data_IF_317251762576
#
_entry.id   IF_317251762576
#
_cell.length_a   1.000
_cell.length_b   1.000
_cell.length_c   1.000
_cell.angle_alpha   90.00
_cell.angle_beta   90.00
_cell.angle_gamma   90.00
#
_symmetry.space_group_name_H-M   'P 1'
#
loop_
_entity.id
_entity.type
_entity.pdbx_description
1 polymer ?
#
# COMPACT_ATOMS: atom_id res chain seq x y z
N UNK A 1 17.25 5.88 -4.74
CA UNK A 1 15.89 5.43 -5.62
C UNK A 1 15.89 4.50 -6.71
N UNK A 2 17.12 4.54 -7.40
CA UNK A 2 17.13 4.35 -8.27
C UNK A 2 17.17 2.74 -8.92
N UNK A 3 17.85 2.12 -7.63
CA UNK A 3 17.18 0.36 -7.90
C UNK A 3 15.84 0.26 -7.53
N UNK A 4 15.22 0.46 -7.00
CA UNK A 4 14.06 0.72 -6.51
C UNK A 4 12.81 0.44 -7.46
N UNK A 5 12.91 1.98 -8.33
CA UNK A 5 12.24 2.31 -8.97
C UNK A 5 12.76 1.35 -10.49
N UNK A 6 14.00 0.77 -10.64
CA UNK A 6 14.25 -0.14 -11.78
C UNK A 6 13.11 -1.66 -11.57
N UNK A 7 13.37 -2.16 -9.89
CA UNK A 7 13.22 -3.52 -9.73
C UNK A 7 11.17 -3.46 -10.09
N UNK A 8 10.97 -2.46 -9.99
CA UNK A 8 9.45 -2.54 -10.12
C UNK A 8 8.74 -2.21 -11.87
N UNK A 9 9.50 -1.74 -12.18
CA UNK A 9 9.92 -1.58 -13.91
C UNK A 9 10.10 -2.91 -14.75
N UNK A 10 11.15 -3.37 -14.11
CA UNK A 10 11.33 -5.05 -14.73
C UNK A 10 10.24 -5.66 -14.59
N UNK A 11 9.75 -5.89 -13.28
CA UNK A 11 8.25 -6.66 -13.25
C UNK A 11 7.51 -6.02 -14.41
N UNK A 12 7.21 -4.98 -14.48
CA UNK A 12 6.16 -4.20 -15.15
C UNK A 12 6.42 -4.42 -16.95
N UNK A 13 7.47 -5.29 -17.12
CA UNK A 13 8.21 -4.92 -18.37
C UNK A 13 8.13 -6.83 -18.71
N UNK A 14 8.06 -7.18 -18.02
CA UNK A 14 7.63 -8.50 -17.50
C UNK A 14 6.32 -9.25 -18.02
N UNK A 15 5.41 -8.32 -17.73
CA UNK A 15 3.95 -8.81 -17.35
C UNK A 15 3.55 -8.00 -18.87
N UNK A 16 3.96 -7.06 -19.31
CA UNK A 16 3.55 -6.02 -20.12
C UNK A 16 4.09 -7.07 -22.07
N UNK A 17 5.08 -7.98 -21.90
CA UNK A 17 5.92 -9.39 -22.46
C UNK A 17 4.16 -10.31 -22.35
N UNK A 18 4.45 -10.32 -20.68
CA UNK A 18 3.75 -12.04 -20.76
C UNK A 18 1.68 -12.09 -20.99
N UNK A 19 1.64 -10.69 -21.14
CA UNK A 19 -0.27 -10.34 -21.07
C UNK A 19 -0.23 -10.57 -22.45
N UNK A 20 0.38 -10.29 -23.64
CA UNK A 20 -0.19 -10.49 -24.89
C UNK A 20 0.14 -11.82 -25.36
N UNK A 21 1.22 -12.33 -24.77
CA UNK A 21 1.97 -14.14 -25.33
C UNK A 21 0.63 -14.73 -24.80
N UNK A 22 -0.38 -14.56 -23.03
CA UNK A 22 -1.29 -15.64 -22.64
C UNK A 22 -2.45 -15.29 -23.95
N UNK A 23 -2.64 -13.96 -24.13
CA UNK A 23 -4.10 -13.43 -24.71
C UNK A 23 -3.53 -14.76 -26.29
N UNK A 24 -2.73 -14.21 -26.96
CA UNK A 24 -2.78 -15.79 -28.26
C UNK A 24 -2.64 -16.99 -28.01
N UNK A 25 -2.51 -17.30 -26.58
CA UNK A 25 -2.36 -19.05 -26.39
C UNK A 25 -3.37 -19.03 -26.27
N UNK A 26 -3.92 -18.38 -25.26
CA UNK A 26 -5.60 -18.72 -24.20
C UNK A 26 -6.67 -18.28 -24.56
N UNK A 27 -6.87 -17.03 -25.03
CA UNK A 27 -7.87 -16.19 -25.33
C UNK A 27 -9.09 -15.76 -23.96
N UNK A 28 -8.10 -16.13 -22.83
CA UNK A 28 -9.12 -15.94 -21.94
C UNK A 28 -9.12 -14.33 -21.32
N UNK A 29 -9.98 -13.89 -21.64
CA UNK A 29 -10.38 -12.47 -20.80
C UNK A 29 -9.96 -12.29 -19.56
N UNK A 30 -9.84 -12.99 -18.48
CA UNK A 30 -10.26 -13.24 -17.20
C UNK A 30 -8.76 -13.17 -16.53
N UNK A 31 -7.53 -13.99 -17.15
CA UNK A 31 -6.46 -14.11 -17.09
C UNK A 31 -5.71 -12.89 -17.46
N UNK A 32 -6.34 -12.35 -18.68
CA UNK A 32 -5.69 -11.19 -19.84
C UNK A 32 -6.11 -10.04 -18.76
N UNK A 33 -7.27 -10.31 -18.14
CA UNK A 33 -7.13 -8.68 -17.67
C UNK A 33 -6.74 -8.55 -16.47
N UNK A 34 -6.44 -9.32 -15.75
CA UNK A 34 -5.39 -9.60 -14.43
C UNK A 34 -4.14 -9.30 -15.00
N UNK A 35 -3.33 -9.68 -16.04
CA UNK A 35 -2.29 -9.07 -16.27
C UNK A 35 -1.83 -8.01 -17.08
N UNK A 36 -2.64 -7.64 -16.82
CA UNK A 36 -2.77 -5.82 -17.73
C UNK A 36 -2.95 -5.40 -16.80
N UNK A 37 -4.09 -5.31 -15.73
CA UNK A 37 -4.10 -4.82 -14.36
C UNK A 37 -2.61 -4.64 -13.50
N UNK A 38 -2.17 -5.70 -13.06
CA UNK A 38 -0.67 -5.76 -12.54
C UNK A 38 0.69 -4.88 -13.39
N UNK A 39 0.02 -4.97 -14.50
CA UNK A 39 1.05 -4.26 -15.28
C UNK A 39 1.06 -2.69 -15.52
N UNK A 40 -0.36 -2.25 -15.67
CA UNK A 40 -0.67 -1.04 -15.04
C UNK A 40 -0.23 -0.50 -13.53
N UNK A 41 -0.59 -1.62 -12.76
CA UNK A 41 0.12 -1.33 -11.32
C UNK A 41 1.66 -1.11 -10.96
N UNK A 42 2.25 -1.92 -11.93
CA UNK A 42 3.74 -1.61 -12.09
C UNK A 42 4.39 -0.39 -12.78
N UNK A 43 3.03 0.39 -14.03
CA UNK A 43 4.07 1.38 -14.67
C UNK A 43 3.21 2.27 -13.69
N UNK A 44 2.48 2.66 -12.13
CA UNK A 44 1.91 3.77 -11.77
C UNK A 44 2.90 3.72 -10.37
N UNK A 45 3.49 2.43 -9.82
CA UNK A 45 4.12 2.42 -9.20
C UNK A 45 5.56 2.73 -9.27
N UNK A 46 5.86 2.42 -10.80
CA UNK A 46 7.56 2.47 -11.16
C UNK A 46 7.55 4.22 -11.77
N UNK A 47 6.30 4.73 -12.24
CA UNK A 47 5.48 6.21 -12.91
C UNK A 47 6.09 7.03 -11.04
N UNK A 48 5.73 6.79 -9.84
CA UNK A 48 6.01 7.43 -9.11
C UNK A 48 7.25 7.59 -8.04
N UNK A 49 7.70 6.35 -7.99
CA UNK A 49 9.30 6.32 -7.52
C UNK A 49 9.85 7.12 -8.71
N UNK A 50 9.75 6.81 -9.79
CA UNK A 50 11.10 7.93 -10.89
C UNK A 50 10.61 9.35 -11.11
N UNK A 51 9.53 9.24 -10.02
CA UNK A 51 9.62 10.83 -10.10
C UNK A 51 10.28 11.16 -8.92
N UNK A 52 10.12 10.83 -7.62
CA UNK A 52 10.44 10.87 -6.25
C UNK A 52 12.08 10.80 -6.16
N UNK A 53 12.70 9.85 -7.31
CA UNK A 53 13.91 9.85 -7.26
C UNK A 53 14.64 10.41 -8.31
N UNK A 54 13.99 11.36 -8.82
CA UNK A 54 14.91 13.09 -9.50
C UNK A 54 14.48 14.08 -8.78
N UNK A 55 13.48 13.47 -7.70
CA UNK A 55 13.11 15.00 -6.87
C UNK A 55 13.95 15.28 -5.36
N UNK A 56 14.65 13.81 -4.81
CA UNK A 56 15.42 13.78 -3.90
C UNK A 56 16.67 13.41 -4.42
N UNK A 57 18.04 14.06 -3.41
CA UNK A 57 19.07 14.08 -3.13
C UNK A 57 19.39 12.11 -3.00
N UNK A 58 20.08 11.63 -3.34
CA UNK A 58 20.72 10.12 -3.11
C UNK A 58 21.03 9.72 -1.82
N UNK A 59 20.36 9.15 -0.93
CA UNK A 59 20.37 8.81 0.22
C UNK A 59 21.58 7.76 0.47
N UNK A 60 21.66 8.21 2.09
CA UNK A 60 23.00 7.05 2.97
C UNK A 60 22.84 5.74 2.41
N UNK A 61 21.78 4.93 2.38
CA UNK A 61 20.97 3.60 1.76
C UNK A 61 21.17 3.41 0.73
N UNK A 62 21.48 4.66 -0.26
CA UNK A 62 21.92 4.40 -2.23
C UNK A 62 22.91 4.35 -2.39
N UNK A 63 23.91 4.52 -1.66
CA UNK A 63 25.36 5.34 -1.41
C UNK A 63 26.26 3.82 -1.28
N UNK A 64 26.90 3.58 -1.95
CA UNK A 64 28.03 2.41 -2.06
C UNK A 64 29.02 2.85 -0.82
N UNK A 65 29.26 4.38 -0.41
CA UNK A 65 30.49 4.41 0.65
C UNK A 65 29.75 5.13 1.79
N UNK A 66 28.64 4.76 1.97
CA UNK A 66 27.98 5.35 3.35
C UNK A 66 28.20 5.25 4.42
N UNK A 67 28.40 5.78 5.39
CA UNK A 67 28.97 5.57 6.40
C UNK A 67 27.47 5.36 7.60
N UNK A 68 27.17 4.96 8.28
CA UNK A 68 26.95 4.54 9.80
C UNK A 68 25.95 6.02 10.17
N UNK A 69 27.32 6.73 10.80
CA UNK A 69 27.04 8.27 10.97
C UNK A 69 25.62 8.97 9.96
N UNK A 70 26.18 8.66 9.09
CA UNK A 70 24.77 9.56 8.01
C UNK A 70 23.77 9.02 8.12
N UNK A 71 23.49 8.22 8.56
CA UNK A 71 21.46 7.91 9.50
C UNK A 71 21.32 8.10 10.75
N UNK A 72 22.32 8.71 11.20
CA UNK A 72 22.16 9.31 12.67
C UNK A 72 20.66 10.21 13.42
N UNK A 73 20.19 10.91 12.30
CA UNK A 73 19.34 11.80 12.06
C UNK A 73 17.94 11.06 12.79
N UNK A 74 17.30 11.61 13.43
CA UNK A 74 15.51 11.43 13.93
C UNK A 74 14.52 10.90 12.64
N UNK A 75 14.18 9.65 12.32
CA UNK A 75 13.52 8.79 11.75
C UNK A 75 12.55 9.27 11.68
N UNK A 76 11.87 9.73 12.71
CA UNK A 76 10.33 9.96 12.60
C UNK A 76 9.50 9.84 13.38
N UNK A 77 8.32 9.75 13.48
CA UNK A 77 7.35 9.45 15.07
C UNK A 77 7.19 7.81 14.37
N UNK A 78 7.03 7.06 15.44
CA UNK A 78 6.70 5.66 15.66
C UNK A 78 5.67 5.11 17.05
N UNK A 79 4.33 4.72 16.65
CA UNK A 79 3.81 4.62 17.71
C UNK A 79 4.23 3.39 18.30
N UNK A 80 4.30 3.82 19.75
CA UNK A 80 5.15 2.54 20.67
C UNK A 80 4.13 1.47 20.66
N UNK A 81 2.51 1.66 20.82
CA UNK A 81 1.28 1.16 20.84
C UNK A 81 0.30 1.28 20.10
N UNK A 82 -0.65 0.64 19.84
CA UNK A 82 -2.20 1.29 18.96
C UNK A 82 -3.12 -0.13 19.19
N UNK A 83 -3.83 -0.02 19.79
CA UNK A 83 -5.27 -1.51 19.70
C UNK A 83 -6.48 -0.88 18.73
N UNK A 84 -6.07 0.09 18.07
CA UNK A 84 -7.28 0.58 17.06
C UNK A 84 -6.80 -0.40 15.48
N UNK A 85 -5.61 -0.75 15.45
CA UNK A 85 -5.18 -1.89 14.05
C UNK A 85 -6.02 -3.10 14.60
N UNK A 86 -6.39 -3.18 15.64
CA UNK A 86 -6.92 -5.03 15.97
C UNK A 86 -8.87 -5.12 15.52
N UNK A 87 -9.16 -3.23 16.31
CA UNK A 87 -10.34 -3.35 15.96
C UNK A 87 -11.09 -3.00 14.43
N UNK A 88 -9.76 -2.11 14.01
CA UNK A 88 -10.38 -2.11 12.55
C UNK A 88 -10.30 -3.56 12.02
N UNK A 89 -9.57 -4.68 12.42
CA UNK A 89 -9.37 -5.83 11.79
C UNK A 89 -10.51 -6.46 12.08
N UNK A 90 -11.08 -6.60 13.13
CA UNK A 90 -12.36 -7.20 13.65
C UNK A 90 -13.56 -6.57 13.23
N UNK A 91 -13.69 -4.96 12.92
CA UNK A 91 -15.00 -4.74 12.27
C UNK A 91 -14.84 -4.93 10.50
N UNK A 92 -13.58 -5.05 9.75
CA UNK A 92 -13.68 -5.46 8.48
C UNK A 92 -14.39 -6.79 8.82
N UNK A 93 -13.93 -7.67 9.75
CA UNK A 93 -13.89 -8.99 9.31
C UNK A 93 -15.56 -9.63 9.51
N UNK A 94 -16.29 -8.30 10.53
CA UNK A 94 -18.00 -8.54 10.76
C UNK A 94 -18.48 -8.11 9.32
N UNK A 95 -17.91 -6.91 8.46
CA UNK A 95 -18.22 -6.43 7.64
C UNK A 95 -18.04 -7.78 6.63
N UNK A 96 -16.91 -8.35 6.07
CA UNK A 96 -17.05 -9.28 5.03
C UNK A 96 -18.00 -10.59 5.57
N UNK A 97 -18.05 -10.96 6.95
CA UNK A 97 -18.89 -12.02 7.44
C UNK A 97 -20.43 -10.99 7.19
N UNK A 98 -20.90 -9.92 7.11
CA UNK A 98 -21.98 -9.38 6.53
C UNK A 98 -22.52 -9.66 5.02
N UNK A 99 -21.67 -9.20 3.86
CA UNK A 99 -21.94 -10.11 2.93
C UNK A 99 -22.69 -11.41 2.59
N UNK A 100 -22.30 -12.22 3.26
CA UNK A 100 -23.02 -13.65 3.41
C UNK A 100 -24.11 -13.49 4.42
N UNK A 101 -23.97 -13.07 5.61
CA UNK A 101 -25.16 -13.05 6.11
C UNK A 101 -26.48 -12.44 6.01
N UNK A 102 -26.20 -11.25 5.74
CA UNK A 102 -26.79 -10.19 5.16
C UNK A 102 -26.48 -8.89 5.33
N UNK A 103 -27.32 -8.14 4.72
CA UNK A 103 -26.99 -6.40 4.51
C UNK A 103 -26.91 -5.56 6.31
N UNK A 104 -28.20 -6.14 6.99
CA UNK A 104 -27.98 -5.41 8.16
C UNK A 104 -26.93 -5.64 9.35
N UNK A 105 -26.47 -6.64 9.06
CA UNK A 105 -24.80 -7.30 9.76
C UNK A 105 -23.51 -6.07 9.47
N UNK A 106 -24.02 -6.37 7.74
CA UNK A 106 -23.00 -5.65 6.89
C UNK A 106 -22.91 -3.90 7.24
N UNK A 107 -23.78 -3.20 7.20
CA UNK A 107 -24.18 -1.50 7.47
C UNK A 107 -23.65 -1.49 9.01
N UNK A 108 -24.24 -2.57 10.01
CA UNK A 108 -23.47 -2.69 11.51
C UNK A 108 -21.97 -2.67 11.44
N UNK A 109 -21.51 -3.35 10.93
CA UNK A 109 -19.96 -3.47 10.52
C UNK A 109 -19.31 -2.21 9.49
N UNK A 110 -20.09 -1.93 8.83
CA UNK A 110 -19.54 -0.55 7.90
C UNK A 110 -19.32 0.62 9.24
N UNK A 111 -20.22 0.94 9.90
CA UNK A 111 -20.60 2.42 11.38
C UNK A 111 -19.51 1.58 11.83
N UNK A 112 -19.44 0.50 12.17
CA UNK A 112 -18.28 -0.10 12.80
C UNK A 112 -16.59 0.24 12.39
N UNK A 113 -16.62 -0.07 11.71
CA UNK A 113 -15.10 0.19 10.83
C UNK A 113 -14.90 1.56 10.47
N UNK A 114 -16.03 2.10 9.97
CA UNK A 114 -15.55 3.56 10.31
C UNK A 114 -15.57 4.89 11.47
N UNK A 115 -15.82 3.95 12.87
CA UNK A 115 -15.41 4.40 13.58
C UNK A 115 -14.29 4.13 14.33
N UNK A 116 -13.87 3.14 13.79
CA UNK A 116 -12.49 2.42 14.40
C UNK A 116 -11.18 3.20 13.37
N UNK A 117 -12.13 3.10 12.41
CA UNK A 117 -10.58 3.72 11.30
C UNK A 117 -10.64 5.14 11.86
N UNK A 118 -11.87 5.73 12.31
CA UNK A 118 -11.38 7.43 12.30
C UNK A 118 -10.76 7.43 14.36
N UNK A 119 -11.06 6.73 15.00
CA UNK A 119 -10.31 6.38 15.93
C UNK A 119 -8.38 6.40 15.92
N UNK A 120 -8.09 5.08 14.80
CA UNK A 120 -6.77 5.00 14.26
C UNK A 120 -6.04 5.96 13.56
N UNK A 121 -6.85 7.07 12.84
CA UNK A 121 -6.49 8.21 12.24
C UNK A 121 -6.07 9.13 12.89
N UNK A 122 -6.53 9.70 13.97
CA UNK A 122 -7.03 10.49 15.08
C UNK A 122 -5.81 10.46 16.00
N UNK A 123 -5.93 8.88 15.95
CA UNK A 123 -4.88 8.59 17.22
C UNK A 123 -4.11 9.22 17.99
N UNK A 124 -3.16 10.08 17.46
CA UNK A 124 -2.07 11.00 17.76
C UNK A 124 -2.26 12.41 17.92
N UNK A 125 -3.58 12.50 16.95
CA UNK A 125 -4.25 14.17 16.41
C UNK A 125 -5.26 14.52 18.00
N UNK A 126 -5.29 13.59 19.02
CA UNK A 126 -6.53 14.08 19.75
C UNK A 126 -5.95 15.52 20.76
N UNK A 127 -4.96 16.03 20.51
CA UNK A 127 -4.28 17.30 20.36
C UNK A 127 -4.62 18.09 22.20
N UNK A 128 -4.75 17.07 23.19
CA UNK A 128 -4.69 17.92 24.66
C UNK A 128 -5.76 18.62 24.84
N UNK A 129 -6.93 17.57 24.19
CA UNK A 129 -8.59 18.31 24.86
C UNK A 129 -8.95 18.25 26.43
N UNK A 130 -8.00 18.23 27.72
CA UNK A 130 -8.29 18.51 28.32
C UNK A 130 -8.66 19.73 29.14
N UNK A 131 -9.64 20.13 28.28
CA UNK A 131 -10.89 20.78 29.40
C UNK A 131 -12.21 19.73 29.93
#
# INVERSE_FOLDING_TARGET
MKSETWTIIAVGIFFALIAPVYWVLTKDPTGTTALVMTMLLCVLLGFYLSVVAKQIPDRPEDRSDGEIADGAGEQGFFPPYSWWPLFCALALAVVVLGVVIGWWLFIIGAVILAATTWGWVFEYYRGIHAH
#
